data_IF_297272313876
#
_entry.id   IF_297272313876
#
_cell.length_a   1.000
_cell.length_b   1.000
_cell.length_c   1.000
_cell.angle_alpha   90.00
_cell.angle_beta   90.00
_cell.angle_gamma   90.00
#
_symmetry.space_group_name_H-M   'P 1'
#
loop_
_entity.id
_entity.type
_entity.pdbx_description
1 polymer ?
#
# COMPACT_ATOMS: atom_id res chain seq x y z
N UNK A 1 35.84 39.04 -1.01
CA UNK A 1 34.82 39.74 0.32
C UNK A 1 34.03 38.74 0.33
N UNK A 2 34.82 37.47 1.34
CA UNK A 2 34.26 36.43 2.24
C UNK A 2 32.50 36.81 2.72
N UNK A 3 32.10 35.71 2.54
CA UNK A 3 30.32 35.94 3.51
C UNK A 3 30.62 34.45 4.21
N UNK A 4 31.24 33.72 4.63
CA UNK A 4 30.98 33.06 5.95
C UNK A 4 29.97 31.71 6.34
N UNK A 5 29.97 30.69 5.85
CA UNK A 5 29.40 29.83 6.71
C UNK A 5 28.65 29.57 7.89
N UNK A 6 27.54 29.75 8.14
CA UNK A 6 26.94 29.69 9.50
C UNK A 6 26.29 28.23 9.83
N UNK A 7 27.20 27.68 11.28
CA UNK A 7 26.77 27.12 11.81
C UNK A 7 25.60 26.40 11.75
N UNK A 8 25.10 25.09 11.82
CA UNK A 8 23.47 24.58 11.98
C UNK A 8 23.50 23.90 13.90
N UNK A 9 24.09 25.01 14.42
CA UNK A 9 23.63 24.44 16.12
C UNK A 9 22.84 23.37 16.25
N UNK A 10 23.25 22.59 17.10
CA UNK A 10 22.83 21.42 17.71
C UNK A 10 21.67 22.01 18.79
N UNK A 11 20.14 22.53 18.58
CA UNK A 11 19.11 22.36 19.93
C UNK A 11 19.23 21.54 20.33
N UNK A 12 19.69 20.60 21.91
CA UNK A 12 19.12 19.48 22.84
C UNK A 12 17.47 20.20 22.78
N UNK A 13 16.46 19.39 22.37
CA UNK A 13 15.18 19.51 22.43
C UNK A 13 14.84 18.54 24.31
N UNK A 14 14.18 19.49 25.03
CA UNK A 14 13.86 19.05 26.29
C UNK A 14 12.38 18.90 26.29
N UNK A 15 11.97 18.09 27.45
CA UNK A 15 10.74 17.23 27.70
C UNK A 15 9.51 17.79 27.66
N UNK A 16 10.05 19.31 27.47
CA UNK A 16 8.22 20.31 27.39
C UNK A 16 7.84 20.53 26.21
N UNK A 17 8.45 19.82 24.97
CA UNK A 17 8.15 20.86 23.78
C UNK A 17 7.20 19.83 23.01
N UNK A 18 6.61 18.62 23.31
CA UNK A 18 6.19 17.77 22.60
C UNK A 18 4.31 17.26 22.50
N UNK A 19 4.11 18.68 23.73
CA UNK A 19 2.45 19.04 23.57
C UNK A 19 2.02 19.82 22.18
N UNK A 20 3.06 20.30 21.57
CA UNK A 20 2.83 21.61 20.62
C UNK A 20 1.49 19.99 19.07
N UNK A 21 0.47 21.03 18.75
CA UNK A 21 0.23 20.48 17.16
C UNK A 21 1.14 20.75 16.14
N UNK A 22 1.78 19.70 15.95
CA UNK A 22 2.24 19.95 14.41
C UNK A 22 1.66 20.36 13.22
N UNK A 23 2.39 21.82 12.78
CA UNK A 23 1.27 22.33 11.01
C UNK A 23 2.66 22.07 10.35
N UNK A 24 2.13 21.29 9.49
CA UNK A 24 3.25 20.87 8.20
C UNK A 24 2.21 21.74 7.10
N UNK A 25 3.26 22.41 6.25
CA UNK A 25 3.41 23.59 5.14
C UNK A 25 4.24 22.69 4.11
N UNK A 26 3.47 22.10 3.22
CA UNK A 26 4.71 22.27 1.70
C UNK A 26 5.35 23.18 1.08
N UNK A 27 6.76 23.45 0.88
CA UNK A 27 6.69 24.66 0.07
C UNK A 27 7.43 23.84 -1.41
N UNK A 28 7.03 24.67 -1.99
CA UNK A 28 7.41 24.13 -3.52
C UNK A 28 8.27 25.13 -4.67
N UNK A 29 9.23 24.92 -5.28
CA UNK A 29 10.20 25.62 -6.32
C UNK A 29 9.38 26.11 -7.35
N UNK A 30 8.23 26.03 -7.42
CA UNK A 30 7.42 26.17 -8.56
C UNK A 30 5.95 27.14 -8.30
N UNK A 31 5.46 28.01 -8.94
CA UNK A 31 4.59 28.42 -8.72
C UNK A 31 2.90 27.75 -8.99
N UNK A 32 3.00 26.45 -9.20
CA UNK A 32 1.50 25.41 -9.21
C UNK A 32 1.58 24.22 -8.50
N UNK A 33 2.01 24.56 -7.19
CA UNK A 33 2.35 23.22 -6.38
C UNK A 33 1.23 22.11 -6.93
N UNK A 34 1.61 20.95 -5.90
CA UNK A 34 0.89 19.70 -6.67
C UNK A 34 0.22 18.78 -5.83
N UNK A 35 -0.97 19.28 -5.14
CA UNK A 35 -1.57 18.58 -4.38
C UNK A 35 -1.98 17.21 -3.82
N UNK A 36 -2.00 16.31 -4.99
CA UNK A 36 -1.38 15.10 -4.62
C UNK A 36 -0.02 14.45 -4.17
N UNK A 37 0.81 15.38 -4.13
CA UNK A 37 2.15 15.21 -3.63
C UNK A 37 2.05 15.86 -2.43
N UNK A 38 1.22 16.50 -1.67
CA UNK A 38 1.48 17.10 -0.73
C UNK A 38 0.41 15.76 -0.04
N UNK A 39 -0.48 15.19 -0.52
CA UNK A 39 -0.94 14.42 0.28
C UNK A 39 -0.38 13.06 0.36
N UNK A 40 0.40 12.93 -0.31
CA UNK A 40 1.36 11.35 -0.23
C UNK A 40 2.53 11.71 1.17
N UNK A 41 3.09 13.03 0.81
CA UNK A 41 3.65 13.36 1.54
C UNK A 41 3.21 14.02 3.31
N UNK A 42 1.81 14.08 3.33
CA UNK A 42 1.29 14.12 4.40
C UNK A 42 0.83 12.69 5.09
N UNK A 43 0.81 11.39 4.02
CA UNK A 43 0.12 10.26 4.18
C UNK A 43 1.49 9.74 4.63
N UNK A 44 2.85 9.81 4.43
CA UNK A 44 4.03 8.87 4.50
C UNK A 44 4.40 10.00 5.88
N UNK A 45 4.34 10.78 5.88
CA UNK A 45 4.55 11.46 7.48
C UNK A 45 3.45 11.10 8.93
N UNK A 46 2.52 11.39 8.57
CA UNK A 46 1.08 10.68 9.38
C UNK A 46 1.80 9.10 9.97
N UNK A 47 1.67 8.24 8.79
CA UNK A 47 2.36 6.90 8.77
C UNK A 47 3.87 6.82 9.41
N UNK A 48 4.46 7.55 9.76
CA UNK A 48 6.19 7.35 10.04
C UNK A 48 5.95 8.19 11.47
N UNK A 49 5.17 9.45 12.02
CA UNK A 49 4.47 9.15 13.43
C UNK A 49 3.50 8.72 14.20
N UNK A 50 2.91 7.85 13.13
CA UNK A 50 2.14 7.18 13.82
C UNK A 50 3.37 5.22 14.11
N UNK A 51 4.25 5.10 13.32
CA UNK A 51 5.45 4.38 13.38
C UNK A 51 6.15 4.55 14.39
N UNK A 52 6.30 5.80 14.90
CA UNK A 52 7.23 6.57 16.01
C UNK A 52 6.56 6.39 17.12
N UNK A 53 5.69 7.14 17.28
CA UNK A 53 4.38 6.30 18.45
C UNK A 53 4.03 5.10 18.95
N UNK A 54 4.26 4.42 18.08
CA UNK A 54 3.83 2.72 18.32
C UNK A 54 5.35 2.36 19.12
N UNK A 55 6.37 2.86 18.09
CA UNK A 55 7.79 2.38 18.80
C UNK A 55 7.95 3.39 20.36
N UNK A 56 7.32 3.76 20.66
CA UNK A 56 7.62 5.00 21.85
C UNK A 56 6.54 4.74 23.24
N UNK A 57 5.77 3.49 22.90
CA UNK A 57 4.52 2.97 24.04
C UNK A 57 3.74 3.69 24.75
N UNK A 58 3.51 4.61 23.97
CA UNK A 58 2.52 5.94 25.02
C UNK A 58 1.27 6.03 24.54
N UNK A 59 0.02 4.78 24.85
CA UNK A 59 -1.12 4.92 25.23
C UNK A 59 -1.61 5.34 26.70
N UNK A 60 -2.32 6.44 25.86
CA UNK A 60 -2.72 7.21 26.62
C UNK A 60 -3.93 6.78 27.11
N UNK A 61 -4.06 5.92 28.35
CA UNK A 61 -5.31 5.33 29.09
C UNK A 61 -4.83 5.64 30.58
N UNK A 62 -5.62 6.64 31.09
CA UNK A 62 -5.47 7.06 32.69
C UNK A 62 -6.32 5.81 33.67
N UNK A 63 -5.81 5.03 34.36
CA UNK A 63 -6.50 4.25 35.58
C UNK A 63 -5.61 4.13 36.47
N UNK A 64 -5.58 4.34 37.73
CA UNK A 64 -4.64 4.47 38.80
C UNK A 64 -4.55 3.14 39.50
N UNK A 65 -3.50 2.94 39.78
CA UNK A 65 -3.47 2.40 41.59
C UNK A 65 -3.35 0.93 41.71
N UNK A 66 -2.42 0.18 41.83
CA UNK A 66 -2.10 -0.41 43.27
C UNK A 66 -0.68 -1.14 42.88
N UNK A 67 -0.13 -0.48 44.05
CA UNK A 67 1.14 -1.35 45.15
C UNK A 67 2.28 -2.01 44.37
N UNK A 68 3.48 -1.38 45.23
CA UNK A 68 4.64 -2.22 44.93
C UNK A 68 5.00 -3.66 45.89
N UNK A 69 5.84 -4.27 45.23
CA UNK A 69 6.53 -5.30 45.83
C UNK A 69 7.91 -5.53 45.14
N UNK A 70 9.33 -5.16 45.32
CA UNK A 70 10.75 -5.23 44.76
C UNK A 70 11.03 -6.92 44.88
N UNK A 71 11.74 -7.56 44.19
CA UNK A 71 12.46 -8.62 44.33
C UNK A 71 13.14 -8.53 42.91
N UNK A 72 14.85 -8.46 42.98
CA UNK A 72 16.03 -8.06 41.90
C UNK A 72 15.69 -10.27 41.70
N UNK A 73 15.92 -9.91 40.22
CA UNK A 73 16.90 -10.79 39.70
C UNK A 73 17.34 -10.26 38.37
N UNK A 74 18.51 -11.06 37.90
CA UNK A 74 19.17 -10.49 36.84
C UNK A 74 18.39 -11.16 35.70
N UNK A 75 17.84 -10.55 34.81
CA UNK A 75 17.16 -10.88 33.42
C UNK A 75 18.28 -10.84 32.15
N UNK A 76 18.79 -11.65 31.87
CA UNK A 76 19.37 -11.74 30.87
C UNK A 76 18.52 -11.05 29.92
N UNK A 77 18.72 -10.54 29.05
CA UNK A 77 17.77 -9.67 28.20
C UNK A 77 18.28 -10.25 26.83
N UNK A 78 17.47 -11.13 26.76
CA UNK A 78 17.23 -11.90 25.04
C UNK A 78 15.86 -11.51 24.77
N UNK A 79 16.49 -10.59 24.21
CA UNK A 79 15.36 -9.91 23.21
C UNK A 79 14.38 -10.53 22.30
N UNK A 80 15.49 -11.68 22.00
CA UNK A 80 14.98 -12.47 21.46
C UNK A 80 13.68 -13.76 21.28
N UNK A 81 12.75 -13.31 22.83
CA UNK A 81 11.85 -14.57 22.94
C UNK A 81 10.52 -13.73 23.17
N UNK A 82 11.00 -12.72 23.00
CA UNK A 82 9.61 -11.52 23.17
C UNK A 82 8.78 -11.59 21.63
N UNK A 83 7.14 -11.60 21.82
CA UNK A 83 6.67 -11.01 20.66
C UNK A 83 6.24 -9.57 20.06
N UNK A 84 6.73 -8.98 18.94
CA UNK A 84 6.96 -8.08 18.59
C UNK A 84 5.89 -6.73 18.41
N UNK A 85 4.09 -7.76 18.72
CA UNK A 85 2.64 -6.70 18.79
C UNK A 85 2.63 -6.47 20.17
N UNK A 86 2.96 -7.82 20.79
CA UNK A 86 2.52 -6.97 22.36
C UNK A 86 3.77 -6.95 23.23
N UNK A 87 5.24 -7.07 23.09
CA UNK A 87 6.04 -6.74 23.89
C UNK A 87 6.44 -7.93 25.04
N UNK A 88 5.56 -8.62 24.84
CA UNK A 88 5.49 -9.54 25.64
C UNK A 88 5.96 -11.27 25.51
N UNK A 89 6.57 -12.07 27.01
CA UNK A 89 6.83 -13.42 26.31
C UNK A 89 5.53 -14.13 24.97
N UNK A 90 6.05 -15.41 24.24
CA UNK A 90 5.33 -15.79 23.50
C UNK A 90 4.14 -16.51 23.89
N UNK A 91 2.67 -16.05 23.51
CA UNK A 91 1.52 -17.11 24.11
C UNK A 91 1.06 -17.73 22.75
N UNK A 92 1.23 -19.25 22.28
CA UNK A 92 0.64 -19.74 21.70
C UNK A 92 1.40 -19.29 20.29
N UNK A 93 2.90 -19.18 20.08
CA UNK A 93 3.51 -18.67 19.20
C UNK A 93 3.13 -19.75 18.20
N UNK A 94 3.22 -18.86 17.11
CA UNK A 94 3.10 -18.96 15.16
C UNK A 94 4.02 -18.44 14.69
N UNK A 95 5.10 -19.34 13.80
CA UNK A 95 6.17 -18.52 12.80
C UNK A 95 5.61 -18.75 11.58
N UNK A 96 5.81 -17.79 11.23
CA UNK A 96 5.58 -17.49 9.29
C UNK A 96 6.68 -17.93 8.80
N UNK A 97 6.24 -18.26 7.20
CA UNK A 97 7.24 -18.47 6.42
C UNK A 97 8.80 -17.86 5.75
N UNK A 98 8.22 -16.44 6.63
CA UNK A 98 9.41 -15.79 6.63
C UNK A 98 9.98 -15.58 7.53
N UNK A 99 10.10 -16.76 8.82
CA UNK A 99 10.62 -16.61 9.80
C UNK A 99 10.26 -15.83 11.02
N UNK A 100 9.46 -14.75 10.90
CA UNK A 100 9.04 -13.82 12.13
C UNK A 100 8.27 -14.93 12.76
N UNK A 101 8.06 -14.47 14.01
CA UNK A 101 7.03 -15.13 15.44
C UNK A 101 6.49 -14.16 16.21
N UNK A 102 5.07 -14.52 16.80
CA UNK A 102 4.46 -13.65 17.08
C UNK A 102 3.43 -15.13 17.62
N UNK A 103 2.34 -14.16 18.88
CA UNK A 103 1.96 -15.09 19.65
C UNK A 103 0.42 -14.75 18.48
N UNK A 104 -0.30 -15.94 18.64
CA UNK A 104 -0.61 -16.82 17.92
C UNK A 104 -2.83 -15.20 17.63
N UNK A 105 -2.80 -14.96 18.89
CA UNK A 105 -4.33 -14.06 18.61
C UNK A 105 -3.68 -12.35 18.56
N UNK A 106 -2.36 -11.68 18.58
CA UNK A 106 -1.44 -11.35 18.15
C UNK A 106 -1.36 -11.27 16.54
N UNK A 107 -0.99 -12.21 16.14
CA UNK A 107 -0.91 -12.24 14.33
C UNK A 107 -2.44 -12.19 13.91
N UNK A 108 -3.42 -13.31 14.66
CA UNK A 108 -4.44 -13.02 14.27
C UNK A 108 -5.58 -11.78 13.87
N UNK A 109 -5.09 -11.17 15.07
CA UNK A 109 -5.46 -9.48 15.27
C UNK A 109 -4.81 -8.79 14.16
N UNK A 110 -3.66 -8.96 13.82
CA UNK A 110 -2.75 -8.03 12.89
C UNK A 110 -3.78 -8.38 11.43
N UNK A 111 -3.70 -9.72 10.68
CA UNK A 111 -4.53 -10.39 10.12
C UNK A 111 -5.84 -9.50 9.79
N UNK A 112 -6.78 -9.70 10.99
CA UNK A 112 -8.31 -8.86 10.88
C UNK A 112 -7.83 -7.65 10.27
N UNK A 113 -6.76 -6.30 10.77
CA UNK A 113 -6.69 -5.04 10.61
C UNK A 113 -6.21 -4.90 9.19
N UNK A 114 -4.84 -5.71 8.97
CA UNK A 114 -3.85 -5.60 7.72
C UNK A 114 -3.58 -6.41 6.82
N UNK A 115 -4.58 -7.63 6.80
CA UNK A 115 -5.00 -8.77 5.80
C UNK A 115 -3.00 -9.64 6.88
N UNK A 116 -3.11 -10.70 5.37
CA UNK A 116 -2.22 -11.27 5.99
C UNK A 116 -0.73 -11.09 5.64
N UNK A 117 -0.31 -10.36 5.79
CA UNK A 117 0.74 -9.14 5.99
C UNK A 117 1.84 -9.61 7.22
N UNK A 118 3.04 -10.15 6.80
CA UNK A 118 3.93 -10.03 8.28
C UNK A 118 3.98 -8.61 8.24
N UNK A 119 3.83 -8.37 10.25
CA UNK A 119 4.12 -7.28 10.47
C UNK A 119 5.37 -6.17 10.77
N UNK A 120 6.79 -7.24 10.41
CA UNK A 120 7.68 -7.08 10.45
C UNK A 120 7.88 -6.63 9.00
N UNK A 121 8.12 -7.41 8.25
CA UNK A 121 8.87 -7.59 6.57
C UNK A 121 7.84 -7.18 5.82
N UNK A 122 6.54 -7.08 6.34
CA UNK A 122 5.87 -7.27 5.01
C UNK A 122 5.19 -8.36 4.01
N UNK A 123 6.06 -9.43 4.29
CA UNK A 123 5.67 -11.04 3.64
C UNK A 123 4.27 -10.94 3.22
N UNK A 124 3.76 -11.60 2.51
CA UNK A 124 2.53 -12.20 2.58
C UNK A 124 2.29 -13.64 3.05
N UNK A 125 1.40 -13.70 3.69
CA UNK A 125 1.54 -15.33 4.60
C UNK A 125 -0.01 -15.95 3.77
N UNK A 126 -0.98 -15.92 3.14
CA UNK A 126 -2.01 -15.99 3.11
C UNK A 126 -2.42 -15.30 1.76
N UNK A 127 -3.96 -15.76 1.67
CA UNK A 127 -4.66 -14.95 0.33
C UNK A 127 -4.98 -13.97 0.91
N UNK A 128 -4.20 -12.59 -0.10
CA UNK A 128 -4.88 -11.23 0.43
C UNK A 128 -6.11 -11.17 -0.82
N UNK A 129 -6.68 -10.30 0.20
CA UNK A 129 -8.16 -9.29 -0.80
C UNK A 129 -8.18 -8.29 -0.28
N UNK A 130 -8.42 -7.52 -1.85
CA UNK A 130 -8.50 -6.26 -1.83
C UNK A 130 -10.51 -5.98 -1.05
N UNK A 131 -10.94 -3.99 -2.03
CA UNK A 131 -12.33 -3.90 -1.58
C UNK A 131 -12.43 -3.27 -3.01
N UNK A 132 -12.13 -3.74 -4.06
CA UNK A 132 -12.47 -3.96 -5.37
C UNK A 132 -14.04 -3.96 -5.08
N UNK A 133 -14.84 -3.33 -5.69
CA UNK A 133 -16.09 -3.45 -5.99
C UNK A 133 -16.61 -4.45 -7.04
N UNK A 134 -17.71 -4.69 -7.06
CA UNK A 134 -18.63 -6.04 -8.30
C UNK A 134 -18.06 -5.35 -10.09
N UNK A 135 -17.97 -6.46 -10.60
CA UNK A 135 -17.69 -5.56 -11.93
C UNK A 135 -17.21 -6.93 -12.65
N UNK A 136 -16.61 -6.58 -13.96
CA UNK A 136 -16.16 -7.60 -14.87
C UNK A 136 -15.00 -7.44 -15.45
N UNK A 137 -14.21 -8.29 -16.18
CA UNK A 137 -13.29 -8.32 -17.04
C UNK A 137 -13.52 -9.43 -17.81
N UNK A 138 -13.43 -8.46 -19.21
CA UNK A 138 -13.54 -9.30 -20.65
C UNK A 138 -11.70 -8.71 -21.46
N UNK A 139 -11.46 -9.87 -21.91
CA UNK A 139 -10.19 -10.36 -22.95
C UNK A 139 -10.04 -10.39 -23.57
N UNK A 140 -9.82 -9.79 -25.23
CA UNK A 140 -10.29 -9.88 -26.63
C UNK A 140 -8.56 -9.94 -27.04
N UNK A 141 -8.68 -11.17 -28.16
CA UNK A 141 -7.01 -10.89 -28.55
C UNK A 141 -6.85 -10.35 -29.67
N UNK A 142 -6.17 -9.83 -30.85
CA UNK A 142 -5.98 -8.79 -31.58
C UNK A 142 -4.72 -9.45 -32.40
N UNK A 143 -5.08 -10.43 -33.71
CA UNK A 143 -3.64 -10.95 -34.08
C UNK A 143 -2.84 -10.20 -35.69
N UNK A 144 -3.52 -9.09 -35.31
CA UNK A 144 -2.92 -8.23 -36.79
C UNK A 144 -2.34 -7.24 -36.13
N UNK A 145 -2.59 -6.94 -34.44
CA UNK A 145 -2.49 -5.31 -34.72
C UNK A 145 -1.04 -5.80 -33.57
N UNK A 146 0.03 -5.21 -33.82
CA UNK A 146 0.84 -5.35 -32.77
C UNK A 146 1.47 -3.85 -31.27
N UNK A 147 1.50 -4.23 -30.55
CA UNK A 147 1.87 -3.34 -29.86
C UNK A 147 3.53 -2.69 -29.92
N UNK A 148 3.93 -1.08 -29.92
CA UNK A 148 4.98 -0.94 -29.94
C UNK A 148 5.97 -1.49 -29.35
N UNK A 149 6.91 -2.45 -29.51
CA UNK A 149 8.18 -2.83 -29.14
C UNK A 149 7.95 -4.44 -28.76
N UNK A 150 7.19 -4.93 -29.49
CA UNK A 150 6.02 -6.39 -29.49
C UNK A 150 5.78 -6.92 -30.85
N UNK A 151 7.02 -7.25 -31.80
CA UNK A 151 6.53 -7.32 -33.45
C UNK A 151 5.96 -8.37 -33.27
N UNK A 152 5.07 -9.03 -34.24
CA UNK A 152 4.61 -10.53 -34.61
C UNK A 152 3.92 -11.21 -33.56
N UNK A 153 3.12 -10.32 -32.54
CA UNK A 153 2.33 -11.12 -31.53
C UNK A 153 1.33 -10.85 -31.49
N UNK A 154 0.86 -9.51 -31.93
CA UNK A 154 -0.38 -8.95 -32.17
C UNK A 154 -0.77 -8.37 -30.22
N UNK A 155 -1.75 -7.94 -30.10
CA UNK A 155 -1.82 -7.51 -28.42
C UNK A 155 -3.35 -8.07 -28.04
N UNK A 156 -3.40 -7.91 -26.37
CA UNK A 156 -4.75 -8.30 -25.62
C UNK A 156 -5.17 -7.42 -25.12
N UNK A 157 -6.95 -7.12 -25.55
CA UNK A 157 -7.43 -5.88 -24.91
C UNK A 157 -7.87 -6.42 -24.12
N UNK A 158 -7.80 -5.48 -22.13
CA UNK A 158 -8.82 -5.77 -21.56
C UNK A 158 -9.67 -4.87 -20.95
N UNK A 159 -10.94 -5.12 -21.30
CA UNK A 159 -11.64 -4.42 -20.48
C UNK A 159 -12.51 -4.49 -18.94
N UNK A 160 -12.15 -3.67 -18.09
CA UNK A 160 -12.98 -3.76 -16.77
C UNK A 160 -13.84 -2.77 -16.88
N UNK A 161 -15.35 -3.66 -16.26
CA UNK A 161 -16.33 -2.58 -16.09
C UNK A 161 -17.02 -2.72 -14.33
N UNK A 162 -16.71 -1.72 -13.74
CA UNK A 162 -17.13 -1.66 -12.78
C UNK A 162 -18.53 -0.86 -12.39
N UNK A 163 -19.91 -1.10 -12.22
CA UNK A 163 -21.13 0.48 -12.25
C UNK A 163 -21.01 0.76 -10.97
N UNK A 164 -21.56 1.66 -11.23
CA UNK A 164 -21.73 2.98 -9.74
C UNK A 164 -22.42 1.54 -8.78
N UNK A 165 -22.50 2.11 -7.57
CA UNK A 165 -23.11 1.34 -6.30
C UNK A 165 -23.03 1.74 -5.36
N UNK A 166 -23.27 1.29 -4.22
CA UNK A 166 -23.22 1.44 -2.70
C UNK A 166 -21.98 0.55 -2.19
N UNK A 167 -21.40 1.73 -0.93
CA UNK A 167 -20.28 1.26 -0.65
C UNK A 167 -20.23 0.05 0.67
N UNK A 168 -19.78 -1.02 1.07
CA UNK A 168 -20.09 -1.89 1.58
C UNK A 168 -19.25 -1.99 2.87
N UNK A 169 -19.04 -2.68 3.96
CA UNK A 169 -18.97 -2.49 4.89
C UNK A 169 -17.34 -2.52 5.53
N UNK A 170 -16.53 -2.82 4.17
CA UNK A 170 -15.38 -2.75 3.88
C UNK A 170 -14.70 -2.01 2.66
N UNK A 171 -15.67 -1.01 2.50
CA UNK A 171 -15.54 0.42 1.49
C UNK A 171 -15.18 1.36 3.04
N UNK A 172 -14.20 2.75 2.56
CA UNK A 172 -14.24 4.17 3.25
C UNK A 172 -15.59 4.37 4.08
N UNK A 173 -16.37 4.42 3.45
CA UNK A 173 -17.75 4.90 3.46
C UNK A 173 -19.21 4.08 3.78
N UNK A 174 -19.52 3.04 4.48
CA UNK A 174 -20.39 2.44 4.08
C UNK A 174 -21.80 2.92 4.21
N UNK A 175 -22.34 2.23 3.16
CA UNK A 175 -23.87 3.33 3.32
C UNK A 175 -23.80 4.02 1.89
N UNK A 176 -22.55 4.82 1.78
CA UNK A 176 -22.58 5.86 0.54
C UNK A 176 -22.86 5.54 -0.37
N UNK A 177 -22.59 6.10 -1.74
CA UNK A 177 -22.56 5.92 -3.31
C UNK A 177 -21.26 6.18 -3.80
N UNK A 178 -21.21 5.47 -4.59
CA UNK A 178 -19.94 5.35 -5.38
C UNK A 178 -19.92 5.80 -6.67
N UNK A 179 -19.14 6.24 -7.38
CA UNK A 179 -19.06 6.10 -9.31
C UNK A 179 -18.06 5.37 -9.55
N UNK A 180 -18.67 4.31 -10.60
CA UNK A 180 -18.33 3.21 -10.94
C UNK A 180 -17.05 3.67 -12.18
N UNK A 181 -16.72 2.76 -12.95
CA UNK A 181 -15.39 3.08 -14.24
C UNK A 181 -15.90 1.85 -14.98
N UNK A 182 -15.42 2.34 -16.45
CA UNK A 182 -14.85 1.26 -16.84
C UNK A 182 -13.80 1.47 -18.26
N UNK A 183 -12.75 0.42 -17.76
CA UNK A 183 -11.19 0.88 -18.54
C UNK A 183 -10.94 -0.42 -19.27
N UNK A 184 -9.63 0.64 -20.01
CA UNK A 184 -9.54 -0.26 -21.20
C UNK A 184 -7.71 -0.55 -20.87
N UNK A 185 -7.07 -1.53 -21.28
CA UNK A 185 -5.70 -1.80 -20.98
C UNK A 185 -5.58 -2.91 -21.89
N UNK A 186 -4.19 -2.89 -22.34
CA UNK A 186 -2.98 -3.52 -23.64
C UNK A 186 -2.10 -4.24 -23.06
N UNK A 187 -1.88 -5.37 -23.63
CA UNK A 187 -0.82 -6.22 -23.18
C UNK A 187 0.05 -6.73 -24.71
N UNK A 188 1.19 -7.44 -24.85
CA UNK A 188 1.41 -7.88 -26.02
C UNK A 188 0.59 -9.50 -25.96
N UNK A 189 0.53 -9.88 -27.32
CA UNK A 189 -0.33 -11.59 -27.03
C UNK A 189 0.56 -12.14 -26.82
N UNK A 190 1.85 -12.73 -26.03
CA UNK A 190 3.28 -13.35 -26.27
C UNK A 190 2.94 -13.92 -24.61
N UNK A 191 4.23 -15.14 -24.73
CA UNK A 191 3.99 -16.09 -23.68
C UNK A 191 4.00 -14.85 -22.11
N UNK A 192 5.18 -13.80 -21.95
CA UNK A 192 5.13 -13.34 -20.88
C UNK A 192 3.81 -12.19 -20.87
N UNK A 193 2.92 -11.81 -21.38
CA UNK A 193 2.13 -10.74 -21.66
C UNK A 193 0.86 -11.68 -21.20
N UNK A 194 0.58 -13.22 -21.60
CA UNK A 194 -0.11 -14.18 -21.33
C UNK A 194 0.12 -14.31 -19.71
N UNK A 195 1.08 -14.45 -19.02
CA UNK A 195 1.55 -14.75 -17.77
C UNK A 195 0.89 -13.39 -16.63
N UNK A 196 1.47 -12.37 -17.51
CA UNK A 196 0.83 -11.54 -16.84
C UNK A 196 -0.53 -11.34 -16.88
N UNK A 197 -1.38 -11.59 -18.08
CA UNK A 197 -2.97 -11.29 -18.05
C UNK A 197 -3.61 -12.46 -16.76
N UNK A 198 -3.15 -13.78 -17.12
CA UNK A 198 -3.22 -14.97 -15.49
C UNK A 198 -2.82 -14.41 -14.17
N UNK A 199 -2.14 -13.35 -14.34
CA UNK A 199 -1.91 -12.86 -12.62
C UNK A 199 -2.74 -11.96 -12.56
N UNK A 200 -3.21 -10.76 -13.51
CA UNK A 200 -4.19 -10.14 -13.38
C UNK A 200 -5.55 -10.51 -13.27
N UNK A 201 -6.05 -11.54 -13.93
CA UNK A 201 -7.11 -12.00 -13.50
C UNK A 201 -7.57 -13.04 -12.34
N UNK A 202 -6.41 -12.99 -11.85
CA UNK A 202 -6.33 -13.70 -10.58
C UNK A 202 -6.22 -12.73 -9.36
N UNK A 203 -5.40 -11.26 -10.12
CA UNK A 203 -5.57 -10.25 -8.99
C UNK A 203 -6.81 -9.74 -8.84
N UNK A 204 -8.12 -10.02 -9.77
CA UNK A 204 -9.40 -9.06 -10.19
C UNK A 204 -10.35 -9.64 -9.30
N UNK A 205 -10.17 -11.62 -9.37
CA UNK A 205 -10.67 -12.33 -8.57
C UNK A 205 -10.53 -11.87 -7.02
N UNK A 206 -9.59 -11.57 -6.52
CA UNK A 206 -9.25 -11.40 -5.39
C UNK A 206 -9.25 -9.86 -5.15
N UNK A 207 -9.76 -8.85 -5.94
CA UNK A 207 -10.13 -7.79 -5.36
C UNK A 207 -9.15 -6.69 -5.16
N UNK A 208 -8.35 -6.94 -5.99
CA UNK A 208 -6.87 -6.11 -5.98
C UNK A 208 -6.53 -5.53 -6.83
N UNK A 209 -7.21 -5.11 -8.44
CA UNK A 209 -7.31 -4.18 -9.41
C UNK A 209 -7.73 -2.90 -8.95
N UNK A 210 -8.85 -2.57 -8.41
CA UNK A 210 -9.21 -1.65 -7.94
C UNK A 210 -9.70 -1.40 -6.58
N UNK A 211 -10.02 -0.22 -6.06
CA UNK A 211 -10.52 0.39 -4.58
C UNK A 211 -11.44 1.20 -5.18
N UNK A 212 -12.12 1.78 -3.72
CA UNK A 212 -12.77 3.06 -3.96
C UNK A 212 -11.84 3.96 -2.85
N UNK A 213 -11.67 5.15 -3.69
CA UNK A 213 -11.24 6.39 -3.07
C UNK A 213 -11.65 7.67 -3.76
N UNK A 214 -10.34 8.53 -3.94
CA UNK A 214 -9.99 10.01 -4.17
C UNK A 214 -9.37 9.51 -5.93
N UNK A 215 -9.94 9.70 -6.95
CA UNK A 215 -9.77 10.19 -8.19
C UNK A 215 -8.40 10.75 -8.26
N UNK A 216 -7.35 10.37 -8.41
CA UNK A 216 -5.79 10.94 -8.67
C UNK A 216 -6.07 11.83 -9.66
N UNK A 217 -6.76 12.04 -10.53
CA UNK A 217 -6.34 12.64 -12.02
C UNK A 217 -8.20 13.92 -11.66
N UNK A 218 -8.89 13.58 -11.06
CA UNK A 218 -9.99 14.57 -11.05
C UNK A 218 -10.06 14.76 -9.45
N UNK A 219 -9.85 14.32 -8.36
CA UNK A 219 -9.90 14.50 -7.15
C UNK A 219 -11.05 14.11 -6.67
N UNK A 220 -12.22 13.64 -7.75
CA UNK A 220 -13.16 13.25 -6.91
C UNK A 220 -13.39 11.87 -6.14
N UNK A 221 -13.71 12.16 -5.06
CA UNK A 221 -14.10 11.25 -4.09
C UNK A 221 -15.23 10.54 -4.25
N UNK A 222 -14.78 9.37 -3.17
CA UNK A 222 -15.89 7.93 -3.52
C UNK A 222 -16.02 7.62 -4.65
N UNK A 223 -15.13 7.53 -5.81
CA UNK A 223 -14.67 7.08 -7.05
C UNK A 223 -14.24 5.30 -7.10
N UNK A 224 -14.31 4.69 -8.12
CA UNK A 224 -13.49 3.53 -8.81
C UNK A 224 -12.17 3.91 -9.63
N UNK A 225 -10.97 3.76 -8.65
CA UNK A 225 -9.73 4.22 -8.89
C UNK A 225 -8.83 3.12 -8.97
N UNK A 226 -7.88 2.99 -9.50
CA UNK A 226 -6.79 1.76 -9.38
C UNK A 226 -5.68 1.61 -8.36
N UNK A 227 -5.63 0.38 -8.12
CA UNK A 227 -5.66 -0.08 -7.03
C UNK A 227 -3.41 -0.58 -6.69
N UNK A 228 -2.94 0.78 -7.16
CA UNK A 228 -1.34 -0.14 -7.42
C UNK A 228 -0.84 -0.92 -7.81
N UNK A 229 -1.58 -1.37 -9.00
CA UNK A 229 -1.27 -2.21 -10.54
C UNK A 229 -1.54 -1.40 -11.16
N UNK A 230 0.04 -1.21 -11.85
CA UNK A 230 -0.02 0.02 -12.93
C UNK A 230 -0.60 -0.93 -14.25
N UNK A 231 -1.63 -0.13 -15.06
CA UNK A 231 -1.73 -0.94 -16.47
C UNK A 231 -1.79 0.17 -17.32
N UNK A 232 -1.04 -0.31 -18.90
CA UNK A 232 -1.13 0.02 -20.21
C UNK A 232 -2.56 0.28 -20.61
N UNK A 233 -2.86 1.65 -20.43
CA UNK A 233 -4.57 2.16 -20.87
C UNK A 233 -4.07 2.79 -22.39
N UNK A 234 -3.15 3.04 -22.67
CA UNK A 234 -3.13 3.02 -24.36
C UNK A 234 -1.85 2.41 -24.99
N UNK A 235 -2.14 2.01 -26.24
CA UNK A 235 -1.28 1.14 -27.20
C UNK A 235 -0.15 2.46 -27.41
N UNK A 236 0.20 3.41 -27.73
CA UNK A 236 0.93 3.89 -27.69
C UNK A 236 1.70 5.72 -27.10
N UNK A 237 2.40 6.27 -27.37
CA UNK A 237 2.91 7.32 -26.25
C UNK A 237 3.61 6.79 -25.08
N UNK A 238 4.10 5.77 -25.29
CA UNK A 238 5.16 5.20 -23.96
C UNK A 238 4.76 5.14 -22.77
N UNK A 239 5.45 5.36 -21.69
CA UNK A 239 5.35 5.13 -20.30
C UNK A 239 5.23 6.46 -19.94
N UNK A 240 4.85 7.97 -20.48
CA UNK A 240 4.27 8.89 -19.93
C UNK A 240 3.01 9.14 -20.53
N UNK A 241 2.77 8.29 -21.28
CA UNK A 241 0.74 8.40 -21.88
C UNK A 241 1.09 6.87 -21.22
N UNK A 242 1.19 6.56 -20.16
CA UNK A 242 0.44 4.64 -19.83
C UNK A 242 0.34 4.11 -21.14
N UNK A 243 1.27 4.14 -22.10
CA UNK A 243 1.47 3.40 -23.10
C UNK A 243 2.86 2.32 -23.65
N UNK A 244 2.54 2.34 -24.52
CA UNK A 244 4.18 1.59 -25.29
C UNK A 244 4.49 2.51 -26.16
N UNK A 245 6.21 1.99 -26.47
CA UNK A 245 6.73 1.15 -26.42
C UNK A 245 7.35 1.19 -25.20
N UNK A 246 7.46 -0.06 -24.07
CA UNK A 246 7.63 0.23 -22.75
C UNK A 246 7.96 -0.98 -22.29
N UNK A 247 9.68 -1.69 -22.42
CA UNK A 247 10.65 -2.85 -22.12
C UNK A 247 10.40 -3.11 -20.73
N UNK A 248 10.26 -1.95 -19.46
CA UNK A 248 10.16 -2.52 -18.30
C UNK A 248 8.92 -2.83 -17.58
N UNK A 249 7.82 -2.73 -18.37
CA UNK A 249 6.63 -2.66 -18.05
C UNK A 249 5.94 -4.19 -17.62
N UNK A 250 6.49 -4.66 -18.42
CA UNK A 250 5.94 -6.52 -17.63
C UNK A 250 6.39 -7.26 -16.93
N UNK A 251 8.19 -6.42 -16.45
CA UNK A 251 8.55 -6.75 -14.89
C UNK A 251 7.99 -6.49 -14.09
N UNK A 252 8.40 -5.14 -14.36
CA UNK A 252 7.23 -4.42 -13.48
C UNK A 252 6.29 -4.49 -12.68
N UNK A 253 5.10 -4.13 -13.31
CA UNK A 253 3.46 -5.06 -12.83
C UNK A 253 3.59 -6.55 -12.41
N UNK A 254 4.72 -7.36 -12.81
CA UNK A 254 4.69 -8.84 -12.15
C UNK A 254 5.74 -8.75 -10.03
N UNK A 255 6.26 -7.67 -10.39
CA UNK A 255 6.59 -6.89 -9.20
C UNK A 255 5.44 -6.56 -8.09
N UNK A 256 4.68 -5.60 -9.01
CA UNK A 256 3.52 -5.27 -8.44
C UNK A 256 2.44 -6.20 -7.68
N UNK A 257 2.29 -7.26 -8.68
CA UNK A 257 1.54 -8.06 -8.56
C UNK A 257 1.92 -8.72 -7.56
N UNK A 258 3.44 -9.13 -7.41
CA UNK A 258 4.12 -10.06 -6.00
C UNK A 258 3.89 -9.22 -5.07
N UNK A 259 4.14 -8.28 -4.98
CA UNK A 259 3.81 -7.22 -3.50
C UNK A 259 2.40 -7.11 -3.15
N UNK A 260 1.76 -7.67 -3.80
CA UNK A 260 0.09 -7.97 -3.50
C UNK A 260 -0.17 -9.22 -2.98
N UNK A 261 0.87 -10.23 -2.93
CA UNK A 261 0.65 -12.06 -2.68
C UNK A 261 0.24 -12.48 -4.56
N UNK A 262 0.16 -12.04 -5.73
CA UNK A 262 -0.02 -12.50 -6.73
C UNK A 262 1.10 -13.11 -7.49
N UNK A 263 1.04 -14.72 -7.28
CA UNK A 263 2.06 -15.42 -8.29
C UNK A 263 1.41 -16.37 -8.80
#
# INVERSE_FOLDING_TARGET
>A
MDLTRKDLTRKDLTRKDLEGKVNVKASYKTRGGNPAMESHAVRALLRLYQKIMIRAGMNGHSTQNSKESATGGATDDNKDDQCPICMSGFTNKQRLKCKHEFCQECLQSAKKHSGPICPICKDVFGIMKGNQPDGTMRCIKHKYIDLPGFPGCGHIEITYSIPDGKQKDNHPNPGERYWGTTRTAYLPDNIEGNEVLRLLKKAFDQKLIFTIGASRTTGMENAVTWNDIHHKTSMFGGPERYGYPDETYLSRVKEELKAKGIE
#
